data_IF_619235331327
#
_entry.id   IF_619235331327
#
_cell.length_a   1.000
_cell.length_b   1.000
_cell.length_c   1.000
_cell.angle_alpha   90.00
_cell.angle_beta   90.00
_cell.angle_gamma   90.00
#
_symmetry.space_group_name_H-M   'P 1'
#
loop_
_entity.id
_entity.type
_entity.pdbx_description
1 polymer ?
#
# COMPACT_ATOMS: atom_id res chain seq x y z
N UNK A 1 6.11 19.27 -12.40
CA UNK A 1 6.98 18.79 -11.45
C UNK A 1 7.14 17.18 -11.69
N UNK A 2 8.04 17.06 -10.88
CA UNK A 2 8.98 15.25 -10.09
C UNK A 2 8.22 14.96 -9.52
N UNK A 3 7.09 14.00 -9.48
CA UNK A 3 6.34 13.12 -9.06
C UNK A 3 7.18 12.46 -7.84
N UNK A 4 8.31 11.65 -8.30
CA UNK A 4 9.33 11.16 -7.82
C UNK A 4 10.15 11.76 -5.90
N UNK A 5 9.85 13.28 -6.34
CA UNK A 5 10.86 14.32 -5.58
C UNK A 5 9.25 14.71 -4.32
N UNK A 6 8.19 15.22 -5.23
CA UNK A 6 7.10 16.38 -4.64
C UNK A 6 5.62 15.76 -5.06
N UNK A 7 4.71 15.27 -4.44
CA UNK A 7 3.30 15.01 -4.41
C UNK A 7 2.84 16.58 -5.43
N UNK A 8 1.38 16.43 -5.57
CA UNK A 8 0.59 16.78 -6.41
C UNK A 8 0.48 18.47 -5.71
N UNK A 9 0.33 18.73 -4.41
CA UNK A 9 0.06 19.50 -3.88
C UNK A 9 0.98 20.02 -3.07
N UNK A 10 2.84 19.32 -3.55
CA UNK A 10 3.28 20.97 -3.20
C UNK A 10 4.45 19.59 -1.52
N UNK A 11 3.85 19.30 -1.07
CA UNK A 11 4.93 18.10 -0.33
C UNK A 11 5.55 17.39 -0.30
N UNK A 12 6.88 17.03 0.32
CA UNK A 12 7.97 16.81 -0.07
C UNK A 12 7.98 15.00 -0.22
N UNK A 13 8.53 14.03 -0.62
CA UNK A 13 8.34 12.62 -1.10
C UNK A 13 9.93 12.79 -0.32
N UNK A 14 10.09 11.54 0.13
CA UNK A 14 11.48 10.85 1.05
C UNK A 14 12.57 11.41 0.00
N UNK A 15 12.43 11.06 -1.46
CA UNK A 15 13.73 11.80 -2.33
C UNK A 15 13.37 13.20 -2.11
N UNK A 16 12.37 13.54 -2.15
CA UNK A 16 12.30 15.40 -1.87
C UNK A 16 13.47 15.58 -0.87
N UNK A 17 13.22 14.94 0.07
CA UNK A 17 13.86 15.47 1.30
C UNK A 17 15.48 15.30 0.90
N UNK A 18 15.89 14.42 0.09
CA UNK A 18 17.13 13.66 -0.14
C UNK A 18 17.63 13.14 0.82
N UNK A 19 16.44 11.91 1.26
CA UNK A 19 17.01 10.64 1.65
C UNK A 19 17.28 9.64 0.73
N UNK A 20 18.65 9.19 1.03
CA UNK A 20 19.65 8.02 0.13
C UNK A 20 18.88 6.79 -0.19
N UNK A 21 17.93 6.59 -1.04
CA UNK A 21 16.81 5.60 -1.32
C UNK A 21 17.65 5.24 -2.72
N UNK A 22 17.47 3.61 -2.94
CA UNK A 22 17.88 3.36 -4.36
C UNK A 22 17.62 3.74 -5.54
N UNK A 23 18.76 3.59 -6.14
CA UNK A 23 18.03 4.30 -7.80
C UNK A 23 17.05 3.52 -8.45
N UNK A 24 16.58 4.09 -9.51
CA UNK A 24 16.06 3.36 -10.48
C UNK A 24 14.35 2.98 -10.31
N UNK A 25 13.73 4.45 -9.46
CA UNK A 25 12.01 4.16 -9.69
C UNK A 25 11.48 4.28 -10.48
N UNK A 26 10.18 3.78 -11.20
CA UNK A 26 9.49 4.40 -12.33
C UNK A 26 9.37 5.98 -12.06
N UNK A 27 8.50 6.83 -13.00
CA UNK A 27 8.12 7.69 -13.78
C UNK A 27 7.46 8.65 -12.53
N UNK A 28 6.65 8.17 -12.05
CA UNK A 28 5.42 8.36 -10.74
C UNK A 28 6.05 7.59 -9.60
N UNK A 29 7.33 6.94 -8.90
CA UNK A 29 7.52 6.23 -8.39
C UNK A 29 6.35 5.48 -7.43
N UNK A 30 5.42 5.17 -7.84
CA UNK A 30 4.20 4.51 -7.42
C UNK A 30 3.94 3.09 -7.99
N UNK A 31 2.23 2.41 -7.27
CA UNK A 31 2.29 1.49 -7.85
C UNK A 31 1.60 1.14 -9.03
N UNK A 32 1.23 2.30 -9.47
CA UNK A 32 1.22 2.81 -10.72
C UNK A 32 1.60 3.13 -12.11
N UNK A 33 3.08 2.56 -11.51
CA UNK A 33 3.96 2.62 -12.80
C UNK A 33 3.83 1.46 -13.23
N UNK A 34 3.08 0.12 -12.91
CA UNK A 34 3.22 -1.04 -13.28
C UNK A 34 1.96 -0.65 -14.17
N UNK A 35 2.23 -1.41 -15.25
CA UNK A 35 1.54 -1.28 -16.59
C UNK A 35 -0.48 -1.34 -16.05
N UNK A 36 -1.09 -0.58 -16.51
CA UNK A 36 -2.68 -0.63 -16.10
C UNK A 36 -3.21 -0.83 -14.97
N UNK A 37 -2.25 -0.65 -13.60
CA UNK A 37 -3.00 -0.30 -12.23
C UNK A 37 -3.09 0.76 -11.86
N UNK A 38 -4.40 1.17 -11.77
CA UNK A 38 -5.13 2.28 -10.99
C UNK A 38 -5.45 2.08 -9.69
N UNK A 39 -5.47 3.25 -9.01
CA UNK A 39 -5.69 3.70 -7.14
C UNK A 39 -6.68 4.79 -7.25
N UNK A 40 -7.71 4.34 -6.06
CA UNK A 40 -8.29 5.85 -6.21
C UNK A 40 -8.73 5.79 -4.67
N UNK A 41 -9.27 6.63 -3.78
CA UNK A 41 -8.93 7.15 -2.65
C UNK A 41 -10.46 7.76 -2.25
N UNK A 42 -10.88 7.62 -1.25
CA UNK A 42 -12.10 8.36 -0.45
C UNK A 42 -11.75 8.79 1.07
N UNK A 43 -11.21 9.95 1.46
CA UNK A 43 -10.82 10.57 2.56
C UNK A 43 -11.93 10.96 3.27
N UNK A 44 -12.16 10.45 4.64
CA UNK A 44 -13.64 10.92 5.55
C UNK A 44 -12.43 11.85 6.58
N UNK A 45 -12.73 12.89 6.78
CA UNK A 45 -11.96 13.91 7.75
C UNK A 45 -13.14 14.48 8.25
N UNK A 46 -13.65 14.52 9.14
CA UNK A 46 -15.13 14.94 9.86
C UNK A 46 -15.58 15.04 11.12
N UNK A 47 -15.86 16.65 11.70
CA UNK A 47 -16.05 16.78 13.07
C UNK A 47 -15.20 16.88 13.71
N UNK A 48 -14.69 17.51 15.48
CA UNK A 48 -14.18 17.60 16.28
C UNK A 48 -14.56 17.56 17.71
N UNK A 49 -13.76 17.10 18.78
CA UNK A 49 -14.29 17.64 19.73
C UNK A 49 -14.43 15.85 20.41
N UNK A 50 -15.45 15.50 21.45
CA UNK A 50 -14.83 14.10 22.18
C UNK A 50 -15.86 13.40 21.19
N UNK A 51 -15.40 11.76 21.66
CA UNK A 51 -16.01 11.31 20.94
C UNK A 51 -17.33 10.99 20.97
N UNK A 52 -18.25 10.63 20.24
CA UNK A 52 -19.86 10.94 20.10
C UNK A 52 -19.83 9.22 18.83
N UNK A 53 -20.13 7.87 19.51
CA UNK A 53 -20.57 7.21 18.78
C UNK A 53 -21.86 7.36 17.49
N UNK A 54 -21.39 6.83 16.14
CA UNK A 54 -22.06 7.41 15.27
C UNK A 54 -21.96 8.97 14.12
N UNK A 55 -21.70 9.80 15.48
CA UNK A 55 -21.17 11.10 15.05
C UNK A 55 -19.79 11.71 14.63
N UNK A 56 -19.12 11.17 15.15
CA UNK A 56 -17.85 11.14 15.06
C UNK A 56 -16.39 11.61 16.26
N UNK A 57 -15.26 12.12 16.09
CA UNK A 57 -14.93 12.63 14.97
C UNK A 57 -14.88 11.63 13.88
N UNK A 58 -14.61 11.57 12.42
CA UNK A 58 -14.30 10.50 11.62
C UNK A 58 -12.80 11.18 11.20
N UNK A 59 -11.91 9.85 11.12
CA UNK A 59 -10.66 10.15 10.46
C UNK A 59 -10.95 8.66 9.99
N UNK A 60 -10.86 7.97 8.75
CA UNK A 60 -11.35 7.12 8.04
C UNK A 60 -10.90 7.56 6.62
N UNK A 61 -11.10 6.29 5.78
CA UNK A 61 -11.53 6.69 4.43
C UNK A 61 -11.45 4.89 3.40
N UNK A 62 -11.33 5.23 2.09
CA UNK A 62 -10.62 4.01 1.46
C UNK A 62 -10.13 4.03 0.48
N UNK A 63 -9.12 3.18 0.26
CA UNK A 63 -8.11 3.32 -1.22
C UNK A 63 -8.62 1.98 -1.53
N UNK A 64 -8.76 1.95 -2.96
CA UNK A 64 -8.97 1.04 -4.37
C UNK A 64 -8.01 1.35 -5.14
N UNK A 65 -7.23 -0.59 -5.37
CA UNK A 65 -6.41 -0.80 -6.35
C UNK A 65 -7.27 -1.52 -7.45
N UNK A 66 -7.07 -0.80 -8.43
CA UNK A 66 -7.20 -1.83 -9.77
C UNK A 66 -6.32 -2.37 -10.45
N UNK A 67 -5.81 -3.88 -10.15
CA UNK A 67 -4.89 -4.60 -11.11
C UNK A 67 -4.61 -4.12 -12.43
N UNK A 68 -5.87 -4.26 -13.13
CA UNK A 68 -6.16 -3.90 -14.50
C UNK A 68 -6.50 -2.98 -14.88
N UNK A 69 -7.22 -1.75 -13.97
CA UNK A 69 -7.60 -0.49 -14.67
C UNK A 69 -8.86 -0.39 -14.44
N UNK A 70 -9.72 0.23 -15.08
CA UNK A 70 -11.05 0.06 -15.63
C UNK A 70 -11.11 -0.61 -16.62
N UNK A 71 -11.77 -1.71 -17.10
CA UNK A 71 -11.62 -2.86 -17.88
C UNK A 71 -13.24 -3.09 -17.87
N UNK A 72 -13.82 -3.47 -19.01
CA UNK A 72 -15.32 -4.56 -18.84
C UNK A 72 -14.70 -5.94 -18.93
N UNK A 73 -13.33 -6.04 -19.08
CA UNK A 73 -13.25 -7.99 -18.57
C UNK A 73 -12.93 -7.81 -17.41
N UNK A 74 -13.09 -9.36 -17.26
CA UNK A 74 -12.60 -10.10 -15.49
C UNK A 74 -11.98 -10.95 -16.00
N UNK A 75 -10.49 -9.94 -16.06
CA UNK A 75 -9.42 -11.05 -16.55
C UNK A 75 -8.35 -11.69 -14.81
N UNK A 76 -8.31 -12.82 -14.84
CA UNK A 76 -7.35 -12.52 -13.28
C UNK A 76 -6.11 -12.21 -13.11
N UNK A 77 -5.75 -11.92 -11.80
CA UNK A 77 -4.49 -11.45 -11.56
C UNK A 77 -4.03 -12.38 -10.86
N UNK A 78 -2.83 -13.11 -11.21
CA UNK A 78 -1.90 -13.83 -10.37
C UNK A 78 -1.64 -13.31 -9.15
N UNK A 79 -1.56 -13.90 -8.18
CA UNK A 79 -0.79 -13.55 -6.74
C UNK A 79 -0.80 -14.73 -5.22
N UNK A 80 -0.43 -13.95 -4.85
CA UNK A 80 -0.42 -15.07 -3.55
C UNK A 80 -0.04 -13.57 -2.60
N UNK A 81 -0.55 -14.05 -1.38
CA UNK A 81 -0.45 -13.64 0.50
C UNK A 81 0.44 -14.15 1.02
N UNK A 82 0.81 -13.37 1.76
CA UNK A 82 1.91 -13.73 3.31
C UNK A 82 1.10 -12.95 4.42
N UNK A 83 1.23 -13.84 5.30
CA UNK A 83 0.76 -12.93 6.71
C UNK A 83 1.93 -13.16 7.72
N UNK A 84 2.28 -12.21 8.04
CA UNK A 84 3.85 -12.19 8.89
C UNK A 84 3.35 -12.33 10.28
N UNK A 85 2.11 -11.77 10.47
CA UNK A 85 1.56 -11.72 12.07
C UNK A 85 -0.35 -11.44 11.71
N UNK A 86 -0.82 -12.52 12.46
CA UNK A 86 -2.23 -12.69 11.52
C UNK A 86 -3.70 -11.88 12.40
N UNK A 87 -3.07 -10.54 13.67
CA UNK A 87 -4.34 -9.85 14.02
C UNK A 87 -4.66 -8.86 13.24
N UNK A 88 -5.61 -9.26 12.04
CA UNK A 88 -5.85 -8.47 10.88
C UNK A 88 -6.64 -9.18 10.28
N UNK A 89 -7.12 -8.65 8.89
CA UNK A 89 -8.28 -9.24 8.06
C UNK A 89 -7.72 -8.98 6.26
N UNK A 90 -7.78 -10.20 5.98
CA UNK A 90 -7.77 -9.43 4.57
C UNK A 90 -8.59 -10.65 3.46
N UNK A 91 -9.65 -10.16 3.02
CA UNK A 91 -10.33 -11.22 2.51
C UNK A 91 -9.77 -11.98 0.93
N UNK A 92 -10.81 -13.09 0.32
CA UNK A 92 -10.91 -13.67 -0.34
C UNK A 92 -8.66 -14.54 -0.90
N UNK A 93 -7.94 -14.36 0.86
CA UNK A 93 -7.00 -15.21 0.78
C UNK A 93 -6.99 -16.90 0.32
N UNK A 94 -8.29 -17.26 0.88
CA UNK A 94 -8.01 -18.37 0.68
C UNK A 94 -8.29 -19.21 -0.69
N UNK A 95 -9.13 -18.78 -1.62
CA UNK A 95 -8.83 -18.56 -2.99
C UNK A 95 -7.67 -18.30 -3.43
N UNK A 96 -7.04 -17.38 -3.06
CA UNK A 96 -6.02 -16.84 -3.68
C UNK A 96 -4.72 -18.00 -2.92
N UNK A 97 -4.23 -18.12 -2.08
CA UNK A 97 -4.08 -19.63 -1.38
C UNK A 97 -4.20 -20.68 -1.91
N UNK A 98 -5.17 -21.18 -2.41
CA UNK A 98 -5.55 -22.39 -3.33
C UNK A 98 -5.54 -22.44 -4.88
N UNK A 99 -5.76 -21.18 -5.13
CA UNK A 99 -5.62 -21.12 -7.16
C UNK A 99 -4.71 -20.43 -7.57
N UNK A 100 -3.88 -19.64 -6.71
CA UNK A 100 -2.73 -18.74 -7.24
C UNK A 100 -3.17 -17.50 -7.94
N UNK A 101 -4.53 -16.47 -7.85
CA UNK A 101 -4.97 -15.69 -8.43
C UNK A 101 -6.67 -15.11 -7.80
N UNK A 102 -7.00 -13.54 -8.07
CA UNK A 102 -8.17 -13.49 -7.68
C UNK A 102 -8.27 -12.79 -8.89
N UNK A 103 -9.63 -12.07 -8.97
CA UNK A 103 -10.43 -11.12 -9.78
C UNK A 103 -11.03 -10.27 -8.91
N UNK A 104 -11.12 -8.23 -9.81
CA UNK A 104 -11.41 -7.06 -9.54
C UNK A 104 -10.88 -6.42 -8.51
N UNK A 105 -11.02 -5.81 -7.46
CA UNK A 105 -10.37 -4.72 -6.84
C UNK A 105 -9.83 -5.40 -5.82
N UNK A 106 -9.00 -4.54 -5.24
CA UNK A 106 -7.78 -4.65 -3.89
C UNK A 106 -8.48 -3.58 -3.17
N UNK A 107 -9.08 -3.34 -2.02
CA UNK A 107 -9.43 -2.25 -1.10
C UNK A 107 -8.68 -2.46 0.18
N UNK A 108 -8.65 -1.72 0.60
CA UNK A 108 -7.95 -1.06 2.06
C UNK A 108 -9.06 -0.04 2.34
N UNK A 109 -9.14 -0.48 3.91
CA UNK A 109 -10.29 0.77 4.89
C UNK A 109 -9.34 0.26 6.41
N UNK A 110 -10.68 0.61 7.33
CA UNK A 110 -10.36 0.22 8.59
C UNK A 110 -10.72 -0.71 9.08
N UNK A 111 -10.73 -1.85 9.93
CA UNK A 111 -10.89 -3.00 11.00
C UNK A 111 -12.45 -2.88 10.85
N UNK A 112 -13.47 -1.98 11.26
CA UNK A 112 -14.76 -2.33 11.12
C UNK A 112 -15.85 -2.10 9.52
N UNK A 113 -15.16 -1.11 8.77
CA UNK A 113 -15.09 -1.05 7.39
C UNK A 113 -15.24 -2.70 6.73
N UNK A 114 -14.41 -3.27 6.96
CA UNK A 114 -14.05 -4.60 6.00
C UNK A 114 -15.60 -4.73 5.37
N UNK A 115 -16.55 -4.70 6.21
CA UNK A 115 -18.25 -5.36 5.77
C UNK A 115 -18.55 -4.99 4.69
N UNK A 116 -18.72 -3.46 4.92
CA UNK A 116 -19.16 -2.45 4.14
C UNK A 116 -18.58 -2.35 2.68
N UNK A 117 -17.20 -1.85 2.97
CA UNK A 117 -16.05 -2.11 1.72
C UNK A 117 -16.39 -3.58 1.10
N UNK A 118 -16.56 -4.66 1.76
CA UNK A 118 -16.77 -5.77 0.54
C UNK A 118 -18.06 -5.80 0.02
N UNK A 119 -19.15 -5.54 0.65
CA UNK A 119 -20.42 -5.86 -0.16
C UNK A 119 -20.30 -4.49 -0.94
N UNK A 120 -20.00 -3.61 -0.82
CA UNK A 120 -20.16 -2.58 -1.76
C UNK A 120 -18.80 -2.86 -3.00
N UNK A 121 -18.23 -3.39 -2.93
CA UNK A 121 -16.96 -4.04 -4.29
C UNK A 121 -17.85 -4.88 -4.48
N UNK A 122 -18.38 -5.91 -3.98
CA UNK A 122 -19.04 -6.78 -5.01
C UNK A 122 -20.48 -5.87 -6.01
N UNK A 123 -21.04 -5.46 -5.18
CA UNK A 123 -21.62 -4.68 -5.73
C UNK A 123 -21.16 -4.02 -7.41
N UNK A 124 -19.94 -3.55 -6.32
CA UNK A 124 -19.44 -2.59 -8.01
C UNK A 124 -19.24 -4.04 -9.24
N UNK A 125 -18.85 -4.76 -8.83
CA UNK A 125 -17.54 -5.62 -9.33
C UNK A 125 -19.10 -6.44 -10.30
N UNK A 126 -20.27 -6.93 -9.59
CA UNK A 126 -21.32 -7.22 -10.68
C UNK A 126 -22.04 -6.20 -11.48
N UNK A 127 -21.64 -4.86 -11.22
CA UNK A 127 -22.34 -3.62 -11.78
C UNK A 127 -21.27 -3.39 -13.32
N UNK A 128 -20.03 -3.70 -12.73
CA UNK A 128 -19.21 -3.45 -13.94
C UNK A 128 -18.70 -4.33 -15.02
N UNK A 129 -18.58 -5.83 -14.25
CA UNK A 129 -18.44 -7.17 -14.78
C UNK A 129 -20.03 -7.95 -15.31
N UNK A 130 -20.77 -7.70 -14.80
CA UNK A 130 -22.16 -8.53 -14.74
C UNK A 130 -21.76 -9.70 -15.96
N UNK A 131 -22.12 -9.42 -17.38
CA UNK A 131 -21.96 -10.24 -18.16
C UNK A 131 -20.91 -11.18 -18.17
N UNK A 132 -19.73 -10.57 -17.63
CA UNK A 132 -18.16 -11.56 -17.85
C UNK A 132 -18.59 -12.95 -16.70
N UNK A 133 -19.38 -12.46 -15.54
CA UNK A 133 -19.40 -13.61 -14.48
C UNK A 133 -20.19 -14.82 -15.32
N UNK A 134 -21.04 -14.91 -16.46
CA UNK A 134 -21.60 -15.28 -16.56
C UNK A 134 -23.38 -15.87 -16.30
N UNK A 135 -23.81 -16.88 -16.42
CA UNK A 135 -25.42 -17.12 -15.70
C UNK A 135 -25.33 -17.34 -14.02
N UNK A 136 -24.24 -17.67 -13.38
CA UNK A 136 -23.86 -17.46 -11.85
C UNK A 136 -22.90 -16.74 -11.75
N UNK A 137 -23.29 -15.53 -11.85
CA UNK A 137 -22.25 -14.33 -11.50
C UNK A 137 -22.14 -13.91 -9.72
N UNK A 138 -21.01 -14.77 -9.67
CA UNK A 138 -20.92 -14.30 -8.22
C UNK A 138 -18.94 -13.77 -7.92
N UNK A 139 -19.12 -13.08 -6.87
CA UNK A 139 -17.38 -11.71 -6.83
C UNK A 139 -16.90 -12.02 -5.48
N UNK A 140 -15.54 -12.31 -5.25
CA UNK A 140 -14.58 -12.12 -4.27
C UNK A 140 -13.81 -11.04 -4.51
N UNK A 141 -14.28 -9.68 -3.54
CA UNK A 141 -13.06 -8.92 -3.53
C UNK A 141 -12.16 -9.12 -2.74
N UNK A 142 -10.99 -8.63 -2.75
CA UNK A 142 -9.87 -8.66 -1.64
C UNK A 142 -10.56 -7.15 -1.03
N UNK A 143 -10.05 -7.71 0.06
CA UNK A 143 -10.67 -6.48 1.27
C UNK A 143 -9.58 -6.62 2.54
N UNK A 144 -9.14 -5.62 3.04
CA UNK A 144 -8.31 -5.20 3.95
C UNK A 144 -8.12 -4.31 4.85
N UNK A 145 -7.73 -4.16 6.32
CA UNK A 145 -7.58 -3.33 7.15
C UNK A 145 -6.21 -3.11 7.70
N UNK A 146 -6.16 -2.14 8.36
CA UNK A 146 -5.72 -1.82 9.46
C UNK A 146 -6.90 -0.65 10.41
N UNK A 147 -6.17 -0.87 11.93
CA UNK A 147 -7.11 -0.32 12.99
C UNK A 147 -6.83 1.17 13.57
N UNK A 148 -7.94 2.16 13.18
CA UNK A 148 -7.76 3.49 12.87
C UNK A 148 -8.39 4.03 14.81
N UNK A 149 -8.63 3.40 15.21
CA UNK A 149 -9.44 3.74 16.56
C UNK A 149 -9.27 4.74 17.68
N UNK A 150 -7.79 5.57 17.38
CA UNK A 150 -7.06 5.89 18.23
C UNK A 150 -7.70 7.65 18.15
N UNK A 151 -7.89 7.78 16.49
CA UNK A 151 -7.99 8.83 15.84
C UNK A 151 -9.35 9.55 15.36
N UNK A 152 -10.52 7.99 14.94
CA UNK A 152 -11.48 7.66 14.29
C UNK A 152 -12.24 7.10 15.52
N UNK A 153 -13.21 8.08 15.21
CA UNK A 153 -15.03 7.25 15.66
C UNK A 153 -15.46 5.49 14.45
N UNK A 154 -14.50 4.56 14.82
CA UNK A 154 -14.38 3.80 14.22
C UNK A 154 -15.68 2.50 14.28
N UNK A 155 -16.28 3.03 15.73
CA UNK A 155 -17.52 1.84 16.12
C UNK A 155 -19.03 2.42 15.76
N UNK A 156 -19.00 4.18 15.06
CA UNK A 156 -19.45 4.93 13.79
C UNK A 156 -20.51 4.27 13.07
N UNK A 157 -19.40 3.28 12.08
CA UNK A 157 -19.22 2.72 10.91
C UNK A 157 -19.83 3.51 9.88
N UNK A 158 -18.86 4.76 9.63
CA UNK A 158 -18.55 5.94 8.91
C UNK A 158 -18.44 5.62 7.34
N UNK A 159 -17.60 4.04 7.07
CA UNK A 159 -17.47 4.17 5.73
C UNK A 159 -19.08 2.96 5.20
N UNK A 160 -19.27 3.90 3.84
CA UNK A 160 -20.92 3.46 3.12
C UNK A 160 -19.99 2.73 1.77
N UNK A 161 -21.11 2.41 0.77
CA UNK A 161 -21.34 1.77 -0.19
C UNK A 161 -20.61 3.05 -1.38
N UNK A 162 -21.14 4.64 -0.79
CA UNK A 162 -21.12 5.54 -1.37
C UNK A 162 -19.65 5.72 -1.46
N UNK A 163 -18.40 5.99 -0.47
CA UNK A 163 -17.03 6.55 -0.59
C UNK A 163 -16.68 4.86 -1.11
N UNK A 164 -16.93 3.56 -1.19
CA UNK A 164 -16.45 3.18 -1.58
C UNK A 164 -16.71 2.71 -3.73
N UNK A 165 -17.97 3.45 -3.92
CA UNK A 165 -18.10 3.17 -4.98
C UNK A 165 -17.35 4.86 -5.50
N UNK A 166 -17.17 5.43 -4.88
CA UNK A 166 -16.27 6.53 -5.32
C UNK A 166 -15.12 6.27 -5.28
N UNK A 167 -14.12 5.69 -4.33
CA UNK A 167 -12.54 5.38 -4.56
C UNK A 167 -11.88 4.45 -5.90
N UNK A 168 -13.49 3.57 -6.08
CA UNK A 168 -13.28 2.29 -7.26
C UNK A 168 -13.64 3.46 -8.53
N UNK A 169 -14.36 4.05 -8.77
CA UNK A 169 -14.98 4.60 -9.79
C UNK A 169 -14.30 5.65 -10.31
N UNK A 170 -13.02 6.80 -9.28
CA UNK A 170 -12.42 7.68 -9.32
C UNK A 170 -11.14 7.29 -9.11
N UNK A 171 -10.53 5.54 -9.39
CA UNK A 171 -9.16 5.38 -9.40
C UNK A 171 -8.43 5.51 -10.89
N UNK A 172 -7.56 5.91 -11.09
CA UNK A 172 -6.94 5.92 -12.00
C UNK A 172 -5.01 6.20 -11.98
N UNK A 173 -4.67 6.30 -12.78
CA UNK A 173 -3.34 5.97 -13.28
C UNK A 173 -2.44 7.10 -13.16
N UNK A 174 -0.74 6.81 -12.80
CA UNK A 174 -0.23 7.93 -13.04
C UNK A 174 0.23 8.48 -11.01
N UNK A 175 0.32 9.68 -10.79
CA UNK A 175 1.03 10.04 -9.53
C UNK A 175 -0.07 9.99 -8.30
N UNK A 176 0.65 9.09 -7.48
CA UNK A 176 -0.46 8.95 -6.63
C UNK A 176 -0.16 10.19 -5.46
N UNK A 177 -1.55 10.36 -4.26
CA UNK A 177 -1.54 11.06 -2.77
C UNK A 177 -0.74 10.27 -1.83
N UNK A 178 -0.10 10.70 -0.93
CA UNK A 178 0.31 9.95 -0.04
C UNK A 178 0.05 10.30 1.42
N UNK A 179 0.10 10.32 2.26
CA UNK A 179 0.05 10.50 4.31
C UNK A 179 -1.49 9.92 4.28
N UNK A 180 -2.16 11.00 4.61
CA UNK A 180 -3.45 11.30 5.12
C UNK A 180 -4.62 11.24 4.46
N UNK A 181 -4.56 10.02 3.36
CA UNK A 181 -5.34 9.71 1.93
C UNK A 181 -6.04 8.33 2.34
N UNK A 182 -7.08 8.56 1.94
CA UNK A 182 -7.59 6.43 1.79
C UNK A 182 -7.98 6.63 2.97
N UNK A 183 -7.96 4.54 2.72
CA UNK A 183 -7.88 3.67 4.12
C UNK A 183 -6.97 4.45 5.47
N UNK A 184 -5.66 5.03 4.54
CA UNK A 184 -4.40 5.58 5.44
C UNK A 184 -5.09 7.16 6.40
N UNK A 185 -5.71 7.20 6.49
CA UNK A 185 -6.59 8.55 6.75
C UNK A 185 -6.39 9.03 8.34
N UNK A 186 -6.69 7.78 9.00
CA UNK A 186 -6.81 7.62 10.88
C UNK A 186 -5.14 6.89 10.85
N UNK A 187 -4.42 6.41 9.90
CA UNK A 187 -3.31 5.57 10.42
C UNK A 187 -1.65 6.60 11.13
N UNK A 188 -1.51 5.57 12.14
CA UNK A 188 0.21 5.84 13.15
C UNK A 188 0.58 4.87 12.76
N UNK A 189 1.97 5.69 12.27
CA UNK A 189 2.90 4.29 12.13
C UNK A 189 4.63 5.11 12.72
N UNK A 190 5.14 4.18 13.60
CA UNK A 190 6.20 4.69 14.42
C UNK A 190 5.91 5.79 15.26
N UNK A 191 4.45 5.54 15.83
CA UNK A 191 3.76 6.90 16.70
C UNK A 191 3.83 8.23 16.32
N UNK A 192 4.48 8.65 14.85
CA UNK A 192 4.39 9.85 13.82
C UNK A 192 2.83 9.40 13.33
N UNK A 193 2.43 10.59 12.37
CA UNK A 193 1.05 10.47 11.89
C UNK A 193 1.73 8.98 10.70
N UNK A 194 1.15 8.47 10.12
CA UNK A 194 1.05 7.69 9.07
C UNK A 194 0.61 7.81 8.08
N UNK A 195 0.11 6.30 7.19
CA UNK A 195 -1.10 6.97 6.13
C UNK A 195 -0.90 5.96 5.27
N UNK A 196 -1.19 6.07 3.95
CA UNK A 196 -0.58 5.60 2.45
C UNK A 196 0.78 6.22 2.13
N UNK A 197 1.32 4.91 1.78
CA UNK A 197 2.79 5.72 0.96
C UNK A 197 3.11 4.64 -0.22
N UNK A 198 3.70 4.86 -1.15
CA UNK A 198 3.99 3.99 -2.73
C UNK A 198 5.45 4.60 -3.21
N UNK A 199 5.78 3.31 -3.80
CA UNK A 199 6.76 3.46 -4.28
C UNK A 199 7.40 2.29 -5.91
N UNK A 200 7.87 2.46 -6.66
CA UNK A 200 8.31 1.56 -7.27
C UNK A 200 9.85 1.67 -7.90
N UNK A 201 10.24 0.29 -8.35
CA UNK A 201 11.25 0.01 -9.12
C UNK A 201 11.19 0.17 -10.38
N UNK A 202 12.11 0.28 -11.24
CA UNK A 202 12.05 -0.21 -12.40
C UNK A 202 13.65 -1.77 -12.80
N UNK A 203 13.41 -2.59 -13.12
CA UNK A 203 14.45 -3.64 -13.11
C UNK A 203 14.54 -4.37 -14.37
N UNK A 204 15.91 -4.78 -14.50
CA UNK A 204 15.75 -5.82 -16.31
C UNK A 204 16.19 -7.19 -15.63
N UNK A 205 15.45 -7.45 -15.97
CA UNK A 205 15.81 -9.22 -15.72
C UNK A 205 15.27 -9.99 -17.23
N UNK A 206 16.23 -11.13 -17.57
CA UNK A 206 15.76 -12.45 -18.49
C UNK A 206 15.60 -11.40 -20.01
N UNK A 207 15.86 -10.06 -20.09
CA UNK A 207 16.29 -9.57 -21.24
C UNK A 207 15.26 -8.77 -21.58
N UNK A 208 14.16 -8.47 -20.61
CA UNK A 208 13.30 -7.50 -20.27
C UNK A 208 13.50 -6.42 -19.62
N UNK A 209 12.10 -5.44 -19.30
CA UNK A 209 12.37 -4.35 -18.30
C UNK A 209 11.03 -4.52 -18.18
N UNK A 210 10.87 -4.56 -16.37
CA UNK A 210 9.62 -5.15 -15.44
C UNK A 210 9.81 -3.53 -14.59
N UNK A 211 8.96 -3.46 -14.03
CA UNK A 211 8.15 -2.60 -12.44
C UNK A 211 7.94 -3.42 -11.72
N UNK A 212 8.67 -3.25 -10.27
CA UNK A 212 7.75 -3.38 -9.30
C UNK A 212 7.69 -2.55 -8.59
N UNK A 213 5.72 -2.21 -8.30
CA UNK A 213 5.28 -1.42 -7.45
C UNK A 213 4.94 -1.38 -6.27
N UNK A 214 4.91 -0.78 -4.72
CA UNK A 214 4.34 -1.04 -4.00
C UNK A 214 3.74 0.19 -3.56
N UNK A 215 2.43 -0.68 -2.72
CA UNK A 215 1.40 0.67 -2.32
C UNK A 215 1.03 0.04 -0.35
N UNK A 216 1.46 0.86 0.15
CA UNK A 216 0.93 0.16 2.01
C UNK A 216 -0.01 1.41 3.00
N UNK A 217 -0.49 0.66 3.58
CA UNK A 217 -1.58 1.35 4.62
C UNK A 217 -0.72 1.15 6.01
N UNK A 218 0.30 2.24 6.22
CA UNK A 218 1.27 2.11 7.05
C UNK A 218 0.59 2.93 8.87
N UNK A 219 0.78 1.74 9.78
CA UNK A 219 0.20 1.84 10.99
C UNK A 219 0.47 1.01 11.68
N UNK A 220 1.96 0.53 12.03
CA UNK A 220 2.65 0.02 12.75
C UNK A 220 3.94 0.43 13.28
N UNK A 221 4.53 -0.42 14.09
CA UNK A 221 5.58 0.16 14.96
C UNK A 221 5.84 1.30 16.39
N UNK A 222 7.52 0.60 17.02
CA UNK A 222 7.54 1.95 18.02
C UNK A 222 8.25 2.71 17.58
N UNK A 223 8.32 4.10 18.06
CA UNK A 223 9.31 5.25 18.10
C UNK A 223 10.31 4.76 17.92
N UNK A 224 11.08 4.02 18.92
CA UNK A 224 12.40 3.38 19.25
C UNK A 224 13.42 2.80 18.24
N UNK A 225 11.97 1.83 17.31
CA UNK A 225 12.59 0.93 16.40
C UNK A 225 12.75 1.79 14.98
N UNK A 226 12.48 3.03 15.06
CA UNK A 226 12.31 3.35 13.75
C UNK A 226 13.89 3.68 13.13
N UNK A 227 14.34 2.92 11.67
CA UNK A 227 15.65 3.08 11.22
C UNK A 227 14.96 3.47 9.54
N UNK A 228 15.37 5.13 9.48
CA UNK A 228 15.18 5.53 8.05
C UNK A 228 17.01 5.18 7.51
N UNK A 229 16.90 4.68 6.14
CA UNK A 229 18.38 4.22 5.40
C UNK A 229 19.30 4.07 6.34
N UNK A 230 19.03 3.02 7.28
CA UNK A 230 19.97 2.88 8.56
C UNK A 230 20.37 4.05 9.60
N UNK A 231 19.67 4.86 9.31
CA UNK A 231 19.86 5.83 10.86
C UNK A 231 18.75 5.56 11.80
N UNK A 232 19.22 5.52 13.09
CA UNK A 232 18.70 5.21 14.12
C UNK A 232 17.71 6.60 14.47
N UNK A 233 16.68 6.65 13.69
CA UNK A 233 15.98 8.18 13.81
C UNK A 233 15.02 7.77 14.74
N UNK A 234 14.26 7.25 15.48
CA UNK A 234 13.64 6.81 16.46
C UNK A 234 13.77 7.72 17.59
N UNK A 235 15.06 7.00 17.42
CA UNK A 235 15.69 7.08 19.03
C UNK A 235 16.26 8.78 19.53
N UNK A 236 16.27 9.44 18.31
CA UNK A 236 16.42 10.76 17.97
C UNK A 236 15.62 11.72 18.77
N UNK A 237 14.29 11.33 17.99
CA UNK A 237 12.95 11.92 17.82
C UNK A 237 12.09 11.64 18.75
N UNK A 238 12.21 11.94 20.31
CA UNK A 238 11.65 10.97 21.18
C UNK A 238 10.49 12.30 21.77
N UNK A 239 10.31 13.21 21.10
CA UNK A 239 8.55 14.00 21.74
C UNK A 239 7.28 13.12 20.96
N UNK A 240 5.85 13.10 21.88
CA UNK A 240 4.96 12.99 21.83
C UNK A 240 4.73 11.77 21.29
N UNK A 241 5.91 10.93 21.82
CA UNK A 241 5.30 9.41 22.34
C UNK A 241 3.75 8.69 22.89
N UNK A 242 3.34 8.29 21.91
CA UNK A 242 1.86 7.58 22.18
C UNK A 242 1.81 6.58 23.01
N UNK A 243 2.41 5.41 22.70
CA UNK A 243 2.36 4.21 23.47
C UNK A 243 3.35 3.61 24.13
N UNK A 244 3.76 2.65 25.91
CA UNK A 244 4.02 2.16 25.88
C UNK A 244 4.57 0.67 25.38
N UNK A 245 3.64 0.31 24.17
CA UNK A 245 3.88 -0.87 23.10
C UNK A 245 3.11 -0.99 22.11
N UNK A 246 3.45 -1.57 21.25
CA UNK A 246 2.78 -1.70 20.03
C UNK A 246 1.34 -2.08 19.44
N UNK A 247 0.88 -1.15 19.07
CA UNK A 247 -0.84 -1.17 18.71
C UNK A 247 -0.92 -0.90 17.02
N UNK A 248 -0.96 -1.70 16.18
CA UNK A 248 -0.67 -1.54 15.45
C UNK A 248 -1.09 -2.57 14.01
N UNK A 249 -0.55 -2.07 12.45
CA UNK A 249 -0.91 -3.09 11.53
C UNK A 249 -0.25 -2.68 10.58
N UNK A 250 0.14 -3.83 9.51
CA UNK A 250 0.70 -2.90 8.02
C UNK A 250 -0.05 -3.89 7.17
N UNK A 251 -0.96 -2.94 5.97
CA UNK A 251 -1.21 -3.85 4.83
C UNK A 251 -0.20 -3.06 3.36
N UNK A 252 0.49 -4.10 2.97
CA UNK A 252 1.44 -3.66 2.14
C UNK A 252 0.99 -4.79 1.16
N UNK A 253 0.95 -4.11 -0.85
CA UNK A 253 0.70 -4.87 -1.75
C UNK A 253 1.49 -4.34 -2.53
N UNK A 254 1.94 -5.38 -3.14
CA UNK A 254 3.11 -5.44 -4.48
C UNK A 254 2.83 -5.89 -5.86
N UNK A 255 2.63 -4.44 -6.88
CA UNK A 255 2.18 -4.96 -8.32
C UNK A 255 3.51 -4.95 -8.83
N UNK A 256 3.27 -6.07 -10.17
CA UNK A 256 4.41 -6.00 -10.47
C UNK A 256 3.92 -6.43 -12.46
N UNK A 257 4.61 -6.23 -13.27
CA UNK A 257 4.18 -6.81 -15.10
C UNK A 257 5.19 -7.99 -15.74
N UNK A 258 5.83 -7.92 -14.26
CA UNK A 258 6.75 -9.32 -14.61
C UNK A 258 5.85 -10.42 -14.71
N UNK A 259 6.17 -11.97 -15.58
CA UNK A 259 5.60 -13.27 -15.93
C UNK A 259 6.10 -13.63 -14.71
N UNK A 260 5.46 -14.14 -14.05
CA UNK A 260 5.86 -15.50 -12.13
C UNK A 260 4.74 -16.13 -12.06
N UNK A 261 5.28 -17.56 -12.07
CA UNK A 261 4.60 -18.66 -11.58
C UNK A 261 3.82 -17.93 -10.02
N UNK A 262 2.54 -18.82 -9.46
CA UNK A 262 1.65 -18.64 -8.10
C UNK A 262 3.13 -18.73 -6.78
N UNK A 263 3.69 -19.64 -7.33
CA UNK A 263 4.80 -19.81 -6.17
C UNK A 263 5.90 -18.91 -6.14
N UNK A 264 6.41 -17.95 -7.22
CA UNK A 264 7.08 -17.05 -7.17
C UNK A 264 6.79 -15.74 -6.44
N UNK A 265 5.46 -15.78 -6.77
CA UNK A 265 4.53 -14.96 -5.81
C UNK A 265 4.50 -14.68 -4.84
N UNK A 266 4.52 -16.39 -3.89
CA UNK A 266 4.58 -16.30 -2.97
C UNK A 266 5.76 -15.69 -2.18
N UNK A 267 6.91 -16.39 -3.29
CA UNK A 267 8.22 -15.76 -2.85
C UNK A 267 8.34 -14.63 -2.58
N UNK A 268 7.52 -13.45 -3.49
CA UNK A 268 7.44 -12.20 -3.32
C UNK A 268 7.09 -11.46 -2.20
N UNK A 269 5.76 -11.84 -2.11
CA UNK A 269 4.93 -11.76 -0.48
C UNK A 269 5.61 -11.87 0.52
N UNK A 270 6.71 -12.82 0.59
CA UNK A 270 7.34 -13.09 1.82
C UNK A 270 8.86 -12.41 2.44
N UNK A 271 8.65 -11.59 0.57
CA UNK A 271 10.05 -10.36 0.67
C UNK A 271 9.53 -9.24 1.54
N UNK A 272 8.10 -8.78 1.49
CA UNK A 272 7.44 -7.64 2.06
C UNK A 272 7.97 -7.45 3.44
N UNK A 273 7.90 -8.73 3.98
CA UNK A 273 8.07 -8.41 5.56
C UNK A 273 9.77 -7.77 5.41
N UNK A 274 10.56 -8.02 4.67
CA UNK A 274 12.32 -7.69 4.76
C UNK A 274 12.12 -6.23 4.65
N UNK A 275 11.22 -5.79 3.14
CA UNK A 275 10.91 -4.55 3.47
C UNK A 275 10.47 -3.54 4.76
N UNK A 276 9.39 -3.94 5.33
CA UNK A 276 8.83 -3.60 6.24
C UNK A 276 9.66 -3.47 7.61
N UNK A 277 10.40 -4.60 7.50
CA UNK A 277 11.56 -4.22 8.88
C UNK A 277 12.74 -3.87 8.50
N UNK A 278 12.90 -3.91 7.62
CA UNK A 278 14.17 -2.77 7.18
C UNK A 278 13.70 -1.23 7.95
N UNK A 279 12.60 -0.51 8.11
CA UNK A 279 12.57 0.48 8.67
C UNK A 279 12.27 0.55 9.98
N UNK A 280 12.48 -1.23 10.70
CA UNK A 280 12.58 -1.26 12.11
C UNK A 280 12.19 -2.18 12.74
N UNK A 281 10.68 -2.07 12.87
CA UNK A 281 9.49 -3.14 13.19
C UNK A 281 9.96 -4.38 13.33
N UNK A 282 9.71 -5.18 14.38
CA UNK A 282 9.66 -6.87 14.67
C UNK A 282 8.17 -6.99 14.43
N UNK A 283 7.62 -6.51 14.32
CA UNK A 283 6.08 -7.37 13.82
C UNK A 283 5.66 -7.43 15.35
N UNK A 284 4.88 -6.48 15.98
CA UNK A 284 4.42 -6.42 17.38
C UNK A 284 3.69 -8.21 17.48
N UNK A 285 3.57 -8.22 18.58
CA UNK A 285 2.30 -9.76 18.70
C UNK A 285 0.93 -9.00 19.09
N UNK A 286 0.46 -7.99 18.69
CA UNK A 286 -0.71 -7.24 18.71
C UNK A 286 -0.98 -6.47 17.09
N UNK A 287 0.06 -7.00 16.37
CA UNK A 287 0.18 -6.01 14.62
C UNK A 287 -0.57 -7.08 13.75
N UNK A 288 -1.17 -6.80 13.06
CA UNK A 288 -2.28 -7.50 11.63
C UNK A 288 -0.70 -7.30 10.09
N UNK A 289 -0.19 -7.85 10.14
CA UNK A 289 0.96 -7.77 9.16
C UNK A 289 0.71 -8.59 7.80
N UNK A 290 -0.03 -8.15 7.04
CA UNK A 290 -0.56 -8.75 6.20
C UNK A 290 -0.35 -8.55 4.75
N UNK A 291 0.04 -8.94 3.99
CA UNK A 291 0.64 -8.56 2.33
C UNK A 291 0.35 -9.37 1.26
N UNK A 292 0.39 -8.77 0.19
CA UNK A 292 -0.09 -9.34 -1.12
C UNK A 292 0.68 -9.04 -2.30
N UNK A 293 0.95 -9.95 -3.15
CA UNK A 293 1.90 -9.37 -4.18
C UNK A 293 1.46 -10.17 -5.41
N UNK A 294 1.14 -9.34 -6.56
CA UNK A 294 0.21 -9.54 -7.71
C UNK A 294 1.01 -9.48 -9.12
N UNK A 295 0.85 -10.05 -9.62
CA UNK A 295 1.41 -10.04 -11.50
C UNK A 295 -0.09 -9.84 -12.55
N UNK A 296 0.62 -8.52 -13.01
CA UNK A 296 -1.10 -8.00 -14.60
C UNK A 296 -0.04 -8.83 -15.53
N UNK A 297 1.25 -9.72 -15.58
CA UNK A 297 1.09 -10.36 -17.11
C UNK A 297 0.43 -11.54 -17.00
N UNK A 298 0.72 -12.45 -17.97
CA UNK A 298 -0.33 -13.23 -17.99
C UNK A 298 -2.04 -13.42 -18.18
N UNK A 299 -2.14 -12.07 -18.63
CA UNK A 299 -3.67 -12.15 -18.64
C UNK A 299 -3.90 -13.17 -19.61
N UNK A 300 -5.44 -13.67 -19.18
CA UNK A 300 -6.26 -14.74 -20.19
C UNK A 300 -6.31 -13.81 -21.58
N UNK A 301 -6.00 -13.89 -23.17
CA UNK A 301 -6.34 -13.35 -24.11
C UNK A 301 -7.91 -13.06 -24.31
N UNK A 302 -8.15 -12.36 -24.57
CA UNK A 302 -9.79 -12.12 -25.26
C UNK A 302 -10.10 -13.03 -25.95
N UNK A 303 -11.60 -14.01 -25.67
CA UNK A 303 -12.02 -14.76 -26.64
C UNK A 303 -11.26 -16.12 -26.65
N UNK A 304 -10.47 -16.28 -26.00
CA UNK A 304 -9.84 -17.66 -25.33
C UNK A 304 -10.56 -18.09 -23.95
N UNK A 305 -12.31 -18.17 -23.91
CA UNK A 305 -12.99 -18.90 -23.68
C UNK A 305 -12.50 -20.51 -24.13
N UNK A 306 -11.37 -20.83 -23.61
CA UNK A 306 -11.04 -22.32 -24.61
C UNK A 306 -11.65 -23.28 -24.00
N UNK A 307 -12.11 -23.97 -25.37
CA UNK A 307 -12.58 -25.00 -25.54
C UNK A 307 -12.63 -25.90 -24.26
N UNK A 308 -13.37 -26.42 -23.57
CA UNK A 308 -13.44 -27.43 -22.28
C UNK A 308 -12.16 -28.33 -23.09
N UNK A 309 -10.84 -28.44 -21.93
CA UNK A 309 -10.42 -29.12 -22.24
C UNK A 309 -8.69 -28.82 -23.02
N UNK A 310 -8.59 -27.25 -23.29
CA UNK A 310 -7.28 -27.00 -23.91
C UNK A 310 -6.23 -26.50 -22.93
N UNK A 311 -5.31 -26.63 -23.41
CA UNK A 311 -3.52 -26.61 -22.14
C UNK A 311 -3.55 -25.12 -22.48
N UNK A 312 -3.19 -24.37 -21.50
CA UNK A 312 -2.71 -22.99 -21.30
C UNK A 312 -1.30 -23.21 -20.95
N UNK A 313 -0.57 -22.00 -21.81
CA UNK A 313 0.52 -21.64 -21.44
C UNK A 313 0.98 -20.43 -20.95
N UNK A 314 1.70 -20.52 -19.73
CA UNK A 314 2.60 -19.43 -18.45
C UNK A 314 3.46 -19.02 -18.82
N UNK A 315 4.07 -17.80 -19.22
CA UNK A 315 5.51 -17.69 -19.47
C UNK A 315 6.22 -17.14 -17.84
N UNK A 316 6.98 -17.70 -17.63
CA UNK A 316 7.49 -17.38 -16.35
C UNK A 316 9.23 -16.63 -16.25
N UNK A 317 9.84 -15.78 -15.36
CA UNK A 317 10.89 -15.91 -15.35
C UNK A 317 11.89 -16.99 -14.28
N UNK A 318 13.13 -17.83 -15.01
CA UNK A 318 13.67 -18.10 -14.11
C UNK A 318 13.81 -18.07 -12.77
N UNK A 319 14.29 -19.65 -12.05
CA UNK A 319 13.80 -18.87 -10.48
C UNK A 319 15.21 -18.80 -10.18
N UNK A 320 16.15 -18.98 -10.59
CA UNK A 320 18.08 -18.68 -10.88
C UNK A 320 18.33 -16.30 -11.16
N UNK A 321 17.06 -16.12 -12.05
CA UNK A 321 17.17 -14.91 -12.16
C UNK A 321 16.05 -13.65 -10.64
N UNK A 322 15.64 -14.46 -9.98
CA UNK A 322 14.60 -13.73 -9.19
C UNK A 322 15.02 -12.75 -8.11
N UNK A 323 16.65 -12.37 -7.94
CA UNK A 323 17.70 -11.90 -6.65
C UNK A 323 17.35 -10.09 -7.35
N UNK A 324 17.16 -9.62 -8.04
CA UNK A 324 16.97 -8.21 -8.43
C UNK A 324 15.35 -8.17 -8.38
N UNK A 325 14.81 -9.13 -8.38
CA UNK A 325 13.27 -9.35 -8.25
C UNK A 325 12.87 -9.13 -6.70
N UNK A 326 13.60 -9.12 -5.81
CA UNK A 326 13.43 -9.56 -4.76
C UNK A 326 13.92 -8.60 -4.00
N UNK A 327 15.05 -8.39 -4.10
CA UNK A 327 15.75 -6.49 -3.60
C UNK A 327 14.24 -5.57 -4.32
N UNK A 328 14.09 -5.40 -5.47
CA UNK A 328 12.99 -4.73 -5.86
C UNK A 328 11.66 -4.68 -4.93
N UNK A 329 11.29 -5.51 -4.34
CA UNK A 329 10.24 -5.92 -3.80
C UNK A 329 10.63 -4.99 -2.33
N UNK A 330 11.96 -5.50 -1.56
CA UNK A 330 12.27 -5.06 -0.37
C UNK A 330 12.30 -3.62 -0.42
N UNK A 331 12.96 -3.28 -1.25
CA UNK A 331 12.88 -1.44 -1.46
C UNK A 331 12.35 -0.51 -2.16
N UNK A 332 10.83 -1.13 -2.49
CA UNK A 332 9.86 -0.17 -2.94
C UNK A 332 9.06 -0.23 -1.62
N UNK A 333 8.84 -1.55 -0.91
CA UNK A 333 8.08 -1.37 0.25
C UNK A 333 8.62 -0.68 1.74
N UNK A 334 10.09 -0.71 1.53
CA UNK A 334 11.01 0.41 2.91
C UNK A 334 10.15 1.96 2.13
N UNK A 335 11.11 2.32 0.85
CA UNK A 335 10.48 3.53 0.57
C UNK A 335 9.18 4.29 0.52
N UNK A 336 8.33 2.85 0.58
CA UNK A 336 6.87 3.44 0.72
C UNK A 336 6.21 3.95 1.97
N UNK A 337 6.97 2.61 2.86
CA UNK A 337 6.52 3.24 4.38
C UNK A 337 6.92 4.77 4.79
N UNK A 338 8.23 4.90 4.62
CA UNK A 338 8.93 6.10 4.78
C UNK A 338 8.06 7.24 4.31
N UNK A 339 7.89 7.18 2.59
CA UNK A 339 6.99 8.31 2.02
C UNK A 339 5.74 8.40 2.63
N UNK A 340 5.22 7.32 3.37
CA UNK A 340 3.35 7.54 4.28
C UNK A 340 3.95 8.45 5.24
N UNK A 341 4.61 8.26 6.32
CA UNK A 341 5.18 9.28 7.13
C UNK A 341 5.60 10.79 6.76
N UNK A 342 6.48 10.54 6.18
CA UNK A 342 7.11 11.85 5.65
C UNK A 342 5.73 12.50 4.87
N UNK A 343 5.16 12.21 3.60
CA UNK A 343 4.17 12.81 3.13
C UNK A 343 2.31 13.29 4.27
N UNK A 344 3.01 12.64 5.48
CA UNK A 344 1.46 12.94 6.49
C UNK A 344 1.59 14.22 7.19
N UNK A 345 0.33 14.69 7.64
CA UNK A 345 0.68 16.08 8.16
C UNK A 345 -0.15 15.37 9.51
N UNK A 346 -0.04 16.34 10.48
CA UNK A 346 -0.72 16.53 11.96
C UNK A 346 -2.09 16.11 11.88
N UNK A 347 -2.89 15.11 12.97
CA UNK A 347 -4.03 15.14 12.84
C UNK A 347 -4.13 15.24 14.49
N UNK A 348 -5.61 15.61 14.50
CA UNK A 348 -6.13 15.47 15.50
C UNK A 348 -7.66 14.88 15.55
N UNK A 349 -7.67 13.94 16.06
CA UNK A 349 -9.43 13.34 16.22
C UNK A 349 -9.74 13.00 17.27
N UNK A 350 -10.44 12.27 17.62
CA UNK A 350 -11.79 12.17 18.81
C UNK A 350 -10.60 12.02 20.25
N UNK A 351 -12.02 12.79 20.97
CA UNK A 351 -11.30 12.94 22.28
C UNK A 351 -9.86 14.09 22.28
N UNK A 352 -9.85 15.02 21.03
CA UNK A 352 -8.42 15.54 21.20
C UNK A 352 -7.75 14.70 21.32
N UNK A 353 -7.43 13.62 20.43
CA UNK A 353 -6.60 12.68 20.30
C UNK A 353 -5.67 13.50 19.59
N UNK A 354 -4.08 13.88 19.26
CA UNK A 354 -3.17 14.67 18.61
C UNK A 354 -2.35 13.48 17.88
N UNK A 355 -2.12 13.56 16.90
CA UNK A 355 -0.94 12.58 16.00
C UNK A 355 0.23 13.25 15.72
N UNK A 356 1.32 14.00 16.02
CA UNK A 356 2.42 14.72 15.06
C UNK A 356 2.84 14.32 13.80
N UNK A 357 2.95 14.85 12.55
CA UNK A 357 3.94 14.35 11.57
C UNK A 357 5.28 14.01 12.01
N UNK A 358 6.05 13.46 10.96
CA UNK A 358 7.59 13.76 11.49
C UNK A 358 8.05 15.09 10.90
N UNK A 359 8.73 15.61 11.49
CA UNK A 359 9.50 16.94 11.94
C UNK A 359 10.56 16.34 10.09
N UNK A 360 10.57 17.25 9.36
CA UNK A 360 11.85 16.84 8.01
C UNK A 360 12.71 17.38 8.59
N UNK A 361 12.77 18.76 9.10
CA UNK A 361 14.20 19.62 9.67
C UNK A 361 14.89 18.38 10.83
N UNK A 362 14.20 18.44 12.09
CA UNK A 362 14.78 17.27 12.92
C UNK A 362 15.18 15.61 12.27
N UNK A 363 14.54 15.10 11.15
CA UNK A 363 14.97 13.99 10.78
C UNK A 363 16.05 14.59 9.84
N UNK A 364 16.15 15.64 9.02
CA UNK A 364 17.14 15.51 7.84
C UNK A 364 18.53 15.77 8.59
N UNK A 365 18.78 16.60 10.38
CA UNK A 365 19.66 16.65 11.18
C UNK A 365 19.91 15.31 11.58
N UNK A 366 18.93 14.56 12.02
CA UNK A 366 19.27 13.15 12.19
C UNK A 366 20.20 12.47 10.87
N UNK A 367 19.64 12.48 10.00
CA UNK A 367 20.13 11.87 8.50
C UNK A 367 21.55 12.49 8.35
N UNK A 368 21.99 13.65 8.51
CA UNK A 368 23.10 14.18 8.57
C UNK A 368 23.78 13.73 9.08
N UNK A 369 23.92 13.81 10.71
CA UNK A 369 24.64 12.88 12.20
C UNK A 369 24.72 11.61 11.54
N UNK A 370 24.36 10.54 11.16
CA UNK A 370 24.60 9.23 10.28
C UNK A 370 25.23 9.44 8.99
N UNK A 371 25.20 10.27 7.97
CA UNK A 371 26.19 10.41 7.04
C UNK A 371 25.38 9.94 5.67
N UNK A 372 23.86 10.14 6.18
CA UNK A 372 22.58 9.85 5.19
C UNK A 372 21.92 10.41 4.81
N UNK A 373 22.76 11.48 3.95
CA UNK A 373 22.16 11.96 2.98
C UNK A 373 22.59 12.21 1.76
N UNK A 374 21.39 12.66 0.58
CA UNK A 374 22.53 12.59 -0.83
C UNK A 374 22.58 14.05 -0.97
N UNK A 375 24.06 14.52 -1.04
CA UNK A 375 24.51 15.77 -1.41
C UNK A 375 24.06 16.04 -2.55
N UNK A 376 23.04 17.13 -2.71
CA UNK A 376 23.34 17.57 -3.98
C UNK A 376 24.16 17.53 -4.42
N UNK A 377 24.78 17.39 -5.87
CA UNK A 377 26.33 17.69 -6.87
C UNK A 377 25.92 19.16 -6.87
N UNK A 378 26.96 20.07 -6.43
CA UNK A 378 27.00 21.58 -6.42
C UNK A 378 27.40 21.66 -7.82
N UNK A 379 26.67 21.55 -8.83
CA UNK A 379 27.37 22.42 -10.07
C UNK A 379 28.22 23.65 -10.02
N UNK A 380 29.63 23.21 -9.90
CA UNK A 380 30.44 24.48 -10.06
C UNK A 380 30.35 24.55 -12.09
N UNK A 381 29.66 25.47 -11.96
CA UNK A 381 30.22 25.99 -14.04
C UNK A 381 31.64 26.25 -13.94
N UNK A 382 32.24 25.32 -14.21
CA UNK A 382 33.33 25.86 -15.23
C UNK A 382 33.37 26.69 -16.73
#
# INVERSE_FOLDING_TARGET
>A
MDTTLVLADGRPRGRGLGLPFAANCGADNAITDVPGVEVGFTTLIEGEGDLVVGEGPVRTGVTAILPRGHTAELPPVWAAMFSLNGNGEMTGTHWINEAGYFVGPICITNTHGIGAVHEASTRWMLKQYGTAFGEYAWAMPVVAETCDIHLNDMNGFHVREEHVMAALDGATGGPLQEGNVGGGTGMICYEFKGGTGTASRVIEVAGGTYTVGALVQANHGMREWLNICGAPVGRHMSENLLWPREHGSIIAVIGTDMPLLPIQMQRLARRISIGVGRAGTLSGNNSGDIFLAFSTANARPEGEGGAAGTLRRHDYVPHELLDPVFSAVVESVDEAVINAMVAAEDMTGRDGNFVAAIDHGELMQVMARYGRQVHKATHHPE
#
